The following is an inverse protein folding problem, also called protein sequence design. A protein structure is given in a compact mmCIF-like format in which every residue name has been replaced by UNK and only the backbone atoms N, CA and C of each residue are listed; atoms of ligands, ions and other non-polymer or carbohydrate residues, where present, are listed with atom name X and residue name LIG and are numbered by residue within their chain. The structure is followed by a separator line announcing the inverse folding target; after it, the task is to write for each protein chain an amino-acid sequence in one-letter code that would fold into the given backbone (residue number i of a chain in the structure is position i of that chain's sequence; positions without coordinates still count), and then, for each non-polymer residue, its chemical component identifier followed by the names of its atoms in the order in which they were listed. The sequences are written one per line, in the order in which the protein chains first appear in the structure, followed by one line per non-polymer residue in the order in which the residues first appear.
data_IF_989297765640
#
_entry.id   IF_989297765640
#
_cell.length_a   1.000
_cell.length_b   1.000
_cell.length_c   1.000
_cell.angle_alpha   90.00
_cell.angle_beta   90.00
_cell.angle_gamma   90.00
#
_symmetry.space_group_name_H-M   'P 1'
#
loop_
_entity.id
_entity.type
_entity.pdbx_description
1 polymer ?
#
# COMPACT_ATOMS: atom_id res chain seq x y z
N UNK A 1 -5.01 12.33 7.92
CA UNK A 1 -6.00 12.32 7.22
C UNK A 1 -7.54 11.96 8.10
N UNK A 2 -6.89 11.17 8.53
CA UNK A 2 -8.06 10.53 10.21
C UNK A 2 -8.48 11.60 11.01
N UNK A 3 -7.73 12.40 11.34
CA UNK A 3 -8.10 13.89 12.63
C UNK A 3 -8.90 14.81 11.64
N UNK A 4 -8.94 14.73 10.35
CA UNK A 4 -9.43 15.87 9.94
C UNK A 4 -11.17 15.00 9.90
N UNK A 5 -11.26 14.02 9.56
CA UNK A 5 -13.14 13.21 9.38
C UNK A 5 -13.68 13.62 10.36
N UNK A 6 -13.60 14.04 11.68
CA UNK A 6 -14.64 14.38 12.41
C UNK A 6 -15.36 16.12 11.74
N UNK A 7 -13.75 16.40 11.59
CA UNK A 7 -14.29 18.05 10.83
C UNK A 7 -14.92 18.27 9.38
N UNK A 8 -14.75 17.43 8.65
CA UNK A 8 -15.24 17.41 7.39
C UNK A 8 -16.59 17.03 7.33
N UNK A 9 -17.22 15.94 8.54
CA UNK A 9 -18.13 15.85 8.86
C UNK A 9 -18.90 16.75 9.54
N UNK A 10 -18.34 17.66 10.19
CA UNK A 10 -19.45 18.86 10.81
C UNK A 10 -19.33 19.50 9.90
N UNK A 11 -18.78 19.99 9.08
CA UNK A 11 -19.14 20.47 7.49
C UNK A 11 -19.46 20.41 6.71
N UNK A 12 -19.83 19.23 6.16
CA UNK A 12 -20.63 18.10 5.16
C UNK A 12 -22.13 18.31 5.76
N UNK A 13 -22.35 18.01 7.48
CA UNK A 13 -24.06 18.39 7.86
C UNK A 13 -24.29 19.61 7.74
N UNK A 14 -23.48 20.86 8.09
CA UNK A 14 -23.91 22.35 7.78
C UNK A 14 -23.75 22.40 6.20
N UNK A 15 -22.80 21.95 5.45
CA UNK A 15 -23.54 22.68 4.25
C UNK A 15 -24.59 22.25 3.73
N UNK A 16 -25.04 20.99 4.02
CA UNK A 16 -26.09 20.19 3.82
C UNK A 16 -27.23 20.75 3.85
N UNK A 17 -27.50 21.11 5.20
CA UNK A 17 -28.15 22.35 5.64
C UNK A 17 -28.39 23.27 4.88
N UNK A 18 -27.68 24.43 4.61
CA UNK A 18 -27.49 25.58 3.89
C UNK A 18 -27.72 24.72 2.39
N UNK A 19 -27.65 23.96 1.83
CA UNK A 19 -28.10 23.69 0.29
C UNK A 19 -29.28 23.28 0.43
N UNK A 20 -29.94 22.81 1.60
CA UNK A 20 -31.37 22.23 1.46
C UNK A 20 -32.40 23.82 1.79
N UNK A 21 -31.76 24.48 2.19
CA UNK A 21 -32.78 25.96 2.91
C UNK A 21 -32.52 26.55 1.82
N UNK A 22 -31.66 27.30 0.93
CA UNK A 22 -31.41 27.66 -0.46
C UNK A 22 -31.90 26.84 -1.76
N UNK A 23 -31.91 25.56 -1.32
CA UNK A 23 -32.71 24.84 -2.45
C UNK A 23 -33.93 25.24 -2.81
N UNK A 24 -34.92 25.11 -1.39
CA UNK A 24 -36.21 25.29 -0.96
C UNK A 24 -36.48 26.65 -1.27
N UNK A 25 -35.41 27.70 -1.20
CA UNK A 25 -35.96 29.16 -1.37
C UNK A 25 -35.71 29.60 -2.88
N UNK A 26 -34.96 28.86 -3.63
CA UNK A 26 -34.84 29.31 -5.61
C UNK A 26 -35.09 27.90 -5.87
N UNK A 27 -36.38 27.51 -5.52
CA UNK A 27 -37.16 26.10 -6.60
C UNK A 27 -36.27 24.99 -6.71
N UNK A 28 -34.29 24.60 -6.30
CA UNK A 28 -34.01 23.57 -6.93
C UNK A 28 -34.56 22.48 -7.08
N UNK A 29 -34.50 21.56 -8.69
CA UNK A 29 -34.42 20.02 -8.29
C UNK A 29 -33.23 19.77 -7.74
N UNK A 30 -33.82 18.46 -7.33
CA UNK A 30 -32.88 17.40 -6.23
C UNK A 30 -31.42 17.31 -7.25
N UNK A 31 -31.70 17.26 -8.35
CA UNK A 31 -30.10 16.88 -9.03
C UNK A 31 -29.26 18.11 -9.30
N UNK A 32 -30.11 19.34 -9.29
CA UNK A 32 -28.85 20.65 -9.07
C UNK A 32 -28.52 20.71 -7.28
N UNK A 33 -29.44 20.22 -6.35
CA UNK A 33 -29.21 20.63 -5.05
C UNK A 33 -28.07 19.72 -4.56
N UNK A 34 -27.96 18.13 -5.30
CA UNK A 34 -26.93 17.37 -5.26
C UNK A 34 -25.47 17.85 -5.59
N UNK A 35 -25.37 18.38 -6.65
CA UNK A 35 -24.46 18.64 -7.94
C UNK A 35 -23.96 19.77 -7.00
N UNK A 36 -24.59 21.01 -6.56
CA UNK A 36 -23.99 22.33 -5.55
C UNK A 36 -23.16 21.80 -4.53
N UNK A 37 -23.80 20.82 -4.03
CA UNK A 37 -23.65 20.23 -2.21
C UNK A 37 -22.16 19.12 -3.11
N UNK A 38 -21.95 18.33 -3.82
CA UNK A 38 -20.78 17.62 -4.31
C UNK A 38 -19.88 18.81 -4.75
N UNK A 39 -19.85 19.57 -5.38
CA UNK A 39 -19.22 20.85 -5.69
C UNK A 39 -18.38 21.66 -4.08
N UNK A 40 -19.55 22.04 -3.40
CA UNK A 40 -19.03 23.25 -2.41
C UNK A 40 -18.51 22.04 -1.02
N UNK A 41 -19.06 20.76 -1.31
CA UNK A 41 -17.69 19.80 -0.15
C UNK A 41 -16.79 19.47 -0.57
N UNK A 42 -16.73 19.10 -1.98
CA UNK A 42 -14.97 19.04 -2.63
C UNK A 42 -13.67 20.03 -2.35
N UNK A 43 -14.52 21.55 -2.89
CA UNK A 43 -13.61 22.77 -2.62
C UNK A 43 -13.63 23.01 -0.92
N UNK A 44 -14.61 22.52 0.06
CA UNK A 44 -13.65 22.81 1.34
C UNK A 44 -13.00 21.38 1.79
N UNK A 45 -13.47 19.80 1.40
CA UNK A 45 -12.19 19.81 1.53
C UNK A 45 -10.69 19.95 1.29
N UNK A 46 -10.68 19.89 -0.55
CA UNK A 46 -9.51 20.98 -0.50
C UNK A 46 -9.02 21.68 0.09
N UNK A 47 -9.72 23.01 0.57
CA UNK A 47 -9.23 23.90 0.96
C UNK A 47 -8.49 23.40 2.64
N UNK A 48 -9.32 22.47 3.20
CA UNK A 48 -8.77 21.49 4.14
C UNK A 48 -7.76 21.03 3.99
N UNK A 49 -7.33 20.10 3.12
CA UNK A 49 -5.80 19.72 2.72
C UNK A 49 -4.99 20.41 2.51
N UNK A 50 -4.95 21.71 2.15
CA UNK A 50 -4.14 22.70 1.45
C UNK A 50 -3.64 23.55 2.97
N UNK A 51 -4.66 23.95 3.98
CA UNK A 51 -4.59 24.31 5.16
C UNK A 51 -3.54 23.42 6.35
N UNK A 52 -3.62 22.74 5.97
CA UNK A 52 -3.10 21.12 7.05
C UNK A 52 -1.92 21.06 6.72
N UNK A 53 -1.98 21.33 5.00
CA UNK A 53 -0.55 20.69 4.19
C UNK A 53 -0.40 19.07 3.91
N UNK A 54 -1.84 18.34 4.10
CA UNK A 54 -2.05 17.00 4.24
C UNK A 54 -2.11 16.44 2.82
N UNK A 55 -1.72 16.80 1.72
CA UNK A 55 -1.78 16.84 0.37
C UNK A 55 -1.64 15.23 0.18
N UNK A 56 -2.68 14.36 -0.35
CA UNK A 56 -2.83 13.36 -0.54
C UNK A 56 -1.82 12.74 -1.49
N UNK A 57 -1.07 13.22 -2.22
CA UNK A 57 0.14 13.08 -3.65
C UNK A 57 1.06 13.01 -2.16
N UNK A 58 1.12 14.01 -1.16
CA UNK A 58 2.60 13.16 -0.04
C UNK A 58 2.52 11.66 0.25
N UNK A 59 1.10 11.35 0.49
CA UNK A 59 0.98 9.75 0.82
C UNK A 59 1.14 8.66 0.14
N UNK A 60 1.08 9.07 -1.56
CA UNK A 60 1.12 8.93 -2.70
C UNK A 60 2.68 8.80 -3.16
N UNK A 61 3.48 9.52 -3.11
CA UNK A 61 4.85 10.02 -3.45
C UNK A 61 5.71 8.61 -3.28
N UNK A 62 5.80 8.29 -1.65
CA UNK A 62 6.55 6.99 -1.73
C UNK A 62 6.10 5.40 -2.48
N UNK A 63 4.89 5.45 -2.93
CA UNK A 63 4.37 4.06 -3.78
C UNK A 63 4.77 4.88 -5.62
N UNK A 64 4.79 6.17 -5.90
CA UNK A 64 5.62 6.58 -7.15
C UNK A 64 7.45 6.44 -7.27
N UNK A 65 8.11 6.12 -6.13
CA UNK A 65 9.49 6.04 -6.23
C UNK A 65 9.20 4.45 -5.63
N UNK A 66 8.99 3.88 -4.80
CA UNK A 66 8.92 2.16 -4.88
C UNK A 66 8.51 1.72 -5.98
N UNK A 67 7.88 1.85 -6.98
CA UNK A 67 7.59 1.01 -8.12
C UNK A 67 8.27 0.89 -8.63
N UNK A 68 9.24 2.05 -9.61
CA UNK A 68 9.68 2.31 -10.29
C UNK A 68 11.20 1.51 -10.23
N UNK A 69 12.21 2.14 -8.58
CA UNK A 69 12.86 1.25 -8.49
C UNK A 69 12.91 -0.33 -8.26
N UNK A 70 11.88 -1.14 -7.90
CA UNK A 70 11.34 -2.30 -7.86
C UNK A 70 11.61 -2.89 -9.61
N UNK A 71 10.53 -2.65 -10.01
CA UNK A 71 10.71 -2.69 -11.51
C UNK A 71 12.32 -2.48 -12.12
N UNK A 72 13.34 -1.37 -11.34
CA UNK A 72 15.01 -1.50 -12.29
C UNK A 72 15.51 -2.76 -11.56
N UNK A 73 15.48 -3.05 -10.35
CA UNK A 73 15.97 -3.94 -9.26
C UNK A 73 15.89 -5.51 -9.92
N UNK A 74 14.09 -5.80 -10.10
CA UNK A 74 13.86 -6.88 -10.58
C UNK A 74 14.75 -7.28 -12.26
N UNK A 75 14.21 -6.24 -13.23
CA UNK A 75 15.02 -6.14 -14.13
C UNK A 75 16.62 -6.97 -14.28
N UNK A 76 17.53 -5.74 -13.68
CA UNK A 76 18.57 -5.77 -13.12
C UNK A 76 19.07 -7.40 -12.86
N UNK A 77 18.56 -8.15 -11.51
CA UNK A 77 18.62 -9.27 -11.06
C UNK A 77 18.16 -10.00 -12.38
N UNK A 78 17.20 -9.93 -13.14
CA UNK A 78 16.79 -10.97 -13.83
C UNK A 78 18.22 -10.96 -14.80
N UNK A 79 18.80 -9.90 -15.63
CA UNK A 79 19.57 -9.82 -16.35
C UNK A 79 20.87 -10.22 -16.06
N UNK A 80 21.18 -10.23 -14.71
CA UNK A 80 22.87 -10.69 -14.17
C UNK A 80 22.27 -12.43 -13.87
N UNK A 81 21.48 -12.88 -13.66
CA UNK A 81 20.75 -14.26 -13.60
C UNK A 81 20.83 -14.74 -15.15
N UNK A 82 20.51 -14.19 -16.30
CA UNK A 82 20.55 -14.51 -17.58
C UNK A 82 21.46 -14.44 -18.32
N UNK A 83 23.00 -13.98 -17.69
CA UNK A 83 23.90 -13.17 -18.24
C UNK A 83 24.27 -12.02 -19.40
N UNK A 84 23.42 -11.37 -19.48
CA UNK A 84 23.34 -10.35 -20.07
C UNK A 84 23.99 -9.45 -19.38
N UNK A 85 24.60 -9.42 -18.05
CA UNK A 85 25.49 -8.16 -17.96
C UNK A 85 26.94 -8.77 -17.78
N UNK A 86 27.61 -9.89 -17.95
CA UNK A 86 28.69 -10.98 -18.61
C UNK A 86 28.88 -12.51 -17.80
N UNK A 87 29.40 -13.07 -18.12
CA UNK A 87 29.79 -14.18 -17.72
C UNK A 87 30.13 -14.44 -16.17
N UNK A 88 31.03 -13.54 -16.16
CA UNK A 88 31.57 -13.77 -14.77
C UNK A 88 30.61 -13.70 -13.40
N UNK A 89 29.75 -12.49 -13.82
CA UNK A 89 28.34 -12.07 -12.84
C UNK A 89 27.87 -13.39 -12.44
N UNK A 90 27.37 -13.64 -13.90
CA UNK A 90 26.61 -15.11 -13.66
C UNK A 90 27.12 -16.07 -13.02
N UNK A 91 28.17 -16.14 -12.90
CA UNK A 91 29.07 -17.34 -12.18
C UNK A 91 29.15 -17.13 -10.80
N UNK A 92 29.09 -15.70 -10.35
CA UNK A 92 29.11 -15.15 -8.84
C UNK A 92 28.26 -15.31 -8.46
N UNK A 93 26.88 -15.16 -9.36
CA UNK A 93 25.33 -15.38 -8.67
C UNK A 93 25.17 -16.90 -8.63
N UNK A 94 25.89 -18.17 -9.31
CA UNK A 94 25.75 -19.00 -9.42
C UNK A 94 26.59 -19.90 -8.44
N UNK A 95 27.28 -19.60 -8.19
CA UNK A 95 28.02 -20.03 -6.83
C UNK A 95 27.66 -19.00 -5.13
N UNK A 96 27.15 -18.10 -5.10
CA UNK A 96 26.88 -16.52 -4.29
C UNK A 96 25.67 -17.16 -3.12
N UNK A 97 25.13 -18.36 -3.80
CA UNK A 97 23.89 -19.23 -3.10
C UNK A 97 23.85 -19.20 -1.46
N UNK A 98 23.03 -19.00 -0.51
CA UNK A 98 22.82 -19.15 0.76
C UNK A 98 22.29 -20.04 0.99
N UNK A 99 22.47 -21.06 2.00
CA UNK A 99 21.25 -22.27 2.77
C UNK A 99 20.69 -23.69 1.89
N UNK A 100 19.56 -23.24 1.84
CA UNK A 100 19.16 -24.34 0.28
C UNK A 100 19.38 -23.46 -1.03
N UNK A 101 19.70 -22.74 -1.53
CA UNK A 101 19.44 -21.96 -3.03
C UNK A 101 21.11 -21.98 -3.29
N UNK A 102 21.47 -23.03 -3.40
CA UNK A 102 23.00 -22.82 -4.20
C UNK A 102 22.76 -21.95 -5.29
N UNK A 103 21.70 -22.18 -6.06
CA UNK A 103 22.25 -21.16 -7.35
C UNK A 103 20.96 -19.96 -7.24
N UNK A 104 21.35 -19.01 -7.14
CA UNK A 104 20.55 -17.48 -7.34
C UNK A 104 20.38 -17.66 -9.15
N UNK A 105 20.76 -18.20 -9.91
CA UNK A 105 20.41 -18.19 -11.40
C UNK A 105 19.20 -19.29 -11.64
N UNK A 106 19.42 -20.30 -10.76
CA UNK A 106 18.43 -21.24 -11.16
C UNK A 106 17.05 -21.01 -10.35
N UNK A 107 15.57 -21.57 -11.01
CA UNK A 107 14.73 -21.32 -9.85
C UNK A 107 14.53 -22.32 -8.97
N UNK A 108 14.21 -21.44 -7.96
CA UNK A 108 14.06 -22.60 -6.92
C UNK A 108 13.51 -24.06 -6.59
N UNK A 109 14.15 -24.81 -6.55
CA UNK A 109 13.14 -26.14 -6.93
C UNK A 109 12.68 -26.71 -5.58
N UNK A 110 13.42 -26.07 -4.22
CA UNK A 110 12.31 -26.51 -3.07
C UNK A 110 11.21 -25.72 -2.84
N UNK A 111 10.89 -24.74 -3.86
CA UNK A 111 9.54 -23.94 -3.64
C UNK A 111 9.34 -23.38 -2.30
N UNK A 112 10.57 -23.35 -1.35
CA UNK A 112 10.48 -22.56 -0.14
C UNK A 112 10.54 -20.90 -0.59
N UNK A 113 11.30 -20.48 -1.24
CA UNK A 113 11.13 -19.13 -1.50
C UNK A 113 9.99 -19.07 -2.23
N UNK A 114 9.39 -19.31 -2.95
CA UNK A 114 7.78 -19.07 -3.80
C UNK A 114 6.81 -19.09 -2.84
N UNK A 115 6.71 -20.13 -1.94
CA UNK A 115 5.74 -20.32 -0.70
C UNK A 115 5.95 -19.32 0.42
N UNK A 116 7.41 -18.84 0.80
CA UNK A 116 7.12 -17.83 2.33
C UNK A 116 7.00 -16.54 1.44
N UNK A 117 7.20 -16.12 0.16
CA UNK A 117 6.80 -14.96 -0.58
C UNK A 117 5.10 -14.74 -0.58
N UNK A 118 4.99 -15.89 -1.12
CA UNK A 118 2.96 -15.86 -0.97
C UNK A 118 2.19 -15.91 0.61
N UNK A 119 3.06 -16.29 1.24
CA UNK A 119 2.48 -16.27 2.62
C UNK A 119 2.47 -14.78 3.43
N UNK A 120 4.27 -14.24 2.93
CA UNK A 120 4.54 -13.33 3.50
C UNK A 120 3.32 -11.61 2.86
N UNK A 121 3.39 -12.13 1.54
CA UNK A 121 2.39 -11.13 1.09
C UNK A 121 0.88 -11.54 1.27
N UNK A 122 0.69 -12.51 1.37
CA UNK A 122 -0.87 -12.92 2.08
C UNK A 122 -1.24 -11.81 3.72
N UNK A 123 -0.16 -11.84 4.34
CA UNK A 123 0.10 -11.85 6.08
C UNK A 123 0.35 -10.45 6.01
N UNK A 124 0.58 -9.47 5.04
CA UNK A 124 0.54 -7.74 4.39
C UNK A 124 -0.99 -7.45 4.46
N UNK A 125 -1.68 -8.32 3.50
CA UNK A 125 -2.86 -8.14 2.81
C UNK A 125 -4.08 -8.19 3.65
N UNK A 126 -3.57 -9.36 5.16
CA UNK A 126 -4.35 -9.24 6.03
C UNK A 126 -4.40 -8.23 7.17
N UNK A 127 -2.92 -7.79 7.84
CA UNK A 127 -2.66 -6.74 8.26
C UNK A 127 -3.39 -5.78 7.93
N UNK A 128 -3.20 -5.54 6.75
CA UNK A 128 -3.80 -4.00 5.90
C UNK A 128 -5.64 -4.09 5.91
N UNK A 129 -5.92 -5.34 5.82
CA UNK A 129 -7.65 -5.94 6.00
C UNK A 129 -8.15 -5.73 7.23
N UNK A 130 -7.62 -6.13 8.39
CA UNK A 130 -7.37 -5.29 9.56
C UNK A 130 -7.81 -4.44 10.14
N UNK A 131 -6.79 -3.26 9.64
CA UNK A 131 -7.02 -2.15 9.94
C UNK A 131 -8.18 -0.69 9.94
N UNK A 132 -8.81 -1.47 9.09
CA UNK A 132 -10.04 -0.97 8.91
C UNK A 132 -11.24 -1.44 9.08
N UNK A 133 -11.93 -0.81 10.25
CA UNK A 133 -12.97 -1.09 11.34
C UNK A 133 -14.29 -0.67 10.30
N UNK A 134 -14.46 0.25 9.16
CA UNK A 134 -15.47 0.06 8.20
C UNK A 134 -14.71 0.24 6.60
N UNK A 135 -15.05 -1.10 5.91
CA UNK A 135 -14.75 -1.30 4.63
C UNK A 135 -15.58 -0.81 3.46
N UNK A 136 -14.94 -0.30 2.11
CA UNK A 136 -16.25 0.03 1.82
C UNK A 136 -16.29 -1.51 0.70
N UNK A 137 -17.36 -1.26 0.03
CA UNK A 137 -17.22 -2.73 -1.07
C UNK A 137 -16.31 -2.93 -1.95
N UNK A 138 -15.42 -1.19 -2.39
CA UNK A 138 -14.47 -1.38 -3.58
C UNK A 138 -13.56 -1.98 -2.63
N UNK A 139 -13.35 -1.37 -1.40
CA UNK A 139 -11.83 -2.43 -0.62
C UNK A 139 -12.13 -3.56 -0.19
N UNK A 140 -13.23 -4.10 -0.18
CA UNK A 140 -13.23 -5.50 0.19
C UNK A 140 -13.01 -6.21 -1.19
N UNK A 141 -13.24 -5.84 -2.54
CA UNK A 141 -12.95 -6.08 -4.01
C UNK A 141 -11.18 -5.97 -3.97
N UNK A 142 -10.76 -5.24 -3.96
CA UNK A 142 -9.32 -4.82 -3.87
C UNK A 142 -8.52 -5.65 -2.87
N UNK A 143 -8.95 -5.91 -1.39
CA UNK A 143 -8.24 -6.83 -0.52
C UNK A 143 -8.16 -8.28 -1.27
N UNK A 144 -9.63 -8.63 -1.73
CA UNK A 144 -9.82 -9.93 -2.75
C UNK A 144 -9.08 -10.12 -3.24
N UNK A 145 -8.65 -9.44 -4.38
CA UNK A 145 -7.62 -9.02 -5.69
C UNK A 145 -6.32 -9.49 -4.87
N UNK A 146 -6.00 -8.42 -3.86
CA UNK A 146 -4.69 -8.96 -3.65
C UNK A 146 -4.22 -10.05 -2.53
N UNK A 147 -5.35 -10.74 -2.34
CA UNK A 147 -5.39 -11.79 -2.17
C UNK A 147 -5.07 -12.92 -2.95
N UNK A 148 -5.86 -13.15 -3.88
CA UNK A 148 -6.10 -13.90 -4.95
C UNK A 148 -4.07 -13.80 -5.84
N UNK A 149 -4.03 -12.72 -6.06
CA UNK A 149 -2.35 -12.13 -6.39
C UNK A 149 -1.55 -12.46 -6.03
N UNK A 150 -1.57 -12.69 -4.48
CA UNK A 150 -0.77 -13.16 -3.35
C UNK A 150 -0.27 -14.81 -3.72
N UNK A 151 -1.35 -15.30 -4.10
CA UNK A 151 -1.63 -16.97 -4.06
C UNK A 151 -0.75 -16.94 -5.85
N UNK A 152 -1.35 -16.55 -6.57
CA UNK A 152 -0.90 -16.80 -7.92
C UNK A 152 0.52 -15.80 -8.03
N UNK A 153 0.93 -15.07 -7.15
CA UNK A 153 2.71 -15.03 -7.27
C UNK A 153 3.37 -15.77 -6.84
N UNK A 154 3.23 -16.94 -6.54
CA UNK A 154 3.87 -18.22 -6.24
C UNK A 154 3.96 -19.20 -7.48
N UNK A 155 3.36 -19.28 -7.58
CA UNK A 155 3.58 -20.22 -9.48
C UNK A 155 4.66 -19.11 -9.99
N UNK A 156 4.11 -18.01 -10.10
CA UNK A 156 4.94 -16.58 -10.82
C UNK A 156 6.60 -17.06 -10.15
N UNK A 157 6.47 -16.73 -9.18
CA UNK A 157 8.00 -16.69 -8.34
C UNK A 157 8.59 -18.06 -8.36
N UNK A 158 8.22 -19.37 -8.62
CA UNK A 158 8.50 -20.53 -8.98
C UNK A 158 9.16 -20.37 -10.31
N UNK A 159 9.13 -19.85 -11.42
CA UNK A 159 9.64 -19.65 -12.71
C UNK A 159 10.54 -18.53 -12.84
N UNK A 160 10.50 -17.54 -11.85
CA UNK A 160 11.62 -16.79 -11.84
C UNK A 160 13.08 -17.47 -11.22
N UNK A 161 14.15 -16.64 -11.81
CA UNK A 161 15.18 -17.02 -10.59
C UNK A 161 14.94 -16.89 -9.27
N UNK A 162 15.75 -17.30 -8.52
CA UNK A 162 15.58 -17.78 -7.40
C UNK A 162 15.96 -16.15 -6.57
N UNK A 163 17.32 -15.37 -7.20
CA UNK A 163 17.67 -14.32 -6.86
C UNK A 163 16.42 -13.11 -7.18
N UNK A 164 15.55 -13.01 -7.86
CA UNK A 164 14.19 -12.16 -8.21
C UNK A 164 13.42 -12.74 -6.84
N UNK A 165 12.77 -14.06 -6.70
CA UNK A 165 12.21 -14.52 -5.55
C UNK A 165 12.66 -13.94 -4.75
N UNK A 166 14.10 -13.79 -4.03
CA UNK A 166 14.45 -13.37 -3.10
C UNK A 166 14.89 -11.92 -2.41
N UNK A 167 14.91 -11.55 -3.40
CA UNK A 167 14.31 -9.73 -3.51
C UNK A 167 13.39 -9.94 -3.29
N UNK A 168 12.20 -10.39 -3.88
CA UNK A 168 10.51 -9.90 -3.62
C UNK A 168 10.58 -10.18 -2.31
N UNK A 169 10.91 -11.01 -1.91
CA UNK A 169 10.68 -11.42 -0.42
C UNK A 169 11.43 -10.65 0.77
N UNK A 170 12.47 -10.49 0.39
CA UNK A 170 13.04 -9.22 1.56
C UNK A 170 12.47 -7.90 1.24
N UNK A 171 12.08 -7.67 0.10
CA UNK A 171 11.50 -6.18 -0.17
C UNK A 171 10.28 -6.55 0.39
N UNK A 172 9.73 -7.29 0.52
CA UNK A 172 8.16 -7.15 1.46
C UNK A 172 7.89 -7.52 2.74
N UNK A 173 9.31 -7.62 3.17
CA UNK A 173 9.56 -8.54 4.40
C UNK A 173 9.84 -6.76 5.10
N UNK A 174 11.15 -6.01 4.53
CA UNK A 174 11.52 -4.68 4.54
C UNK A 174 9.95 -4.04 4.77
N UNK A 175 9.26 -4.45 3.98
CA UNK A 175 7.54 -3.39 3.52
C UNK A 175 7.26 -3.61 4.80
N UNK A 176 6.55 -4.47 5.56
CA UNK A 176 6.16 -4.79 6.40
C UNK A 176 7.28 -4.55 8.20
N UNK A 177 8.45 -4.39 8.17
CA UNK A 177 9.25 -3.90 8.87
C UNK A 177 8.66 -2.77 9.30
N UNK A 178 8.75 -1.84 8.20
CA UNK A 178 8.35 -0.52 7.78
C UNK A 178 7.07 -0.06 8.52
N UNK A 179 5.93 -1.51 7.80
CA UNK A 179 4.90 -0.85 7.95
C UNK A 179 4.68 -1.15 10.04
N UNK A 180 5.15 -1.73 9.99
CA UNK A 180 4.85 -2.02 12.03
C UNK A 180 5.69 -1.54 12.64
N UNK A 181 6.94 -0.79 12.00
CA UNK A 181 7.46 0.34 13.59
C UNK A 181 6.79 1.24 12.94
N UNK A 182 6.49 2.02 11.55
CA UNK A 182 5.52 2.91 11.86
C UNK A 182 4.03 2.68 12.30
N UNK A 183 3.58 1.89 12.87
CA UNK A 183 2.56 1.57 13.76
C UNK A 183 2.99 1.37 14.96
N UNK A 184 4.28 1.12 15.55
CA UNK A 184 4.23 0.54 17.23
C UNK A 184 4.29 2.15 17.47
N UNK A 185 2.95 2.31 18.95
CA UNK A 185 3.10 3.23 19.34
C UNK A 185 4.32 4.04 20.15
N UNK A 186 5.63 2.54 20.21
CA UNK A 186 6.55 3.48 20.98
C UNK A 186 7.43 4.06 20.35
N UNK A 187 7.52 3.74 18.92
CA UNK A 187 8.35 4.44 17.98
C UNK A 187 7.46 6.11 17.71
N UNK A 188 6.14 6.15 17.57
CA UNK A 188 5.41 7.20 17.57
C UNK A 188 5.52 8.11 18.67
N UNK A 189 5.52 7.24 19.98
CA UNK A 189 5.36 8.73 21.11
C UNK A 189 6.96 8.77 21.14
N UNK A 190 8.17 8.09 20.55
CA UNK A 190 9.26 9.01 20.14
C UNK A 190 9.46 9.78 19.19
N UNK A 191 8.67 10.13 18.23
CA UNK A 191 8.79 10.98 17.50
C UNK A 191 7.58 12.11 17.50
N UNK A 192 7.11 12.35 18.54
CA UNK A 192 6.07 13.09 18.81
C UNK A 192 4.62 12.65 17.84
N UNK A 193 4.88 12.00 17.37
CA UNK A 193 3.08 11.86 16.16
C UNK A 193 1.74 11.80 16.80
N UNK A 194 0.97 12.25 16.91
CA UNK A 194 -0.22 12.61 17.64
C UNK A 194 -1.34 11.30 17.27
N UNK A 195 -1.72 10.97 18.31
CA UNK A 195 -2.41 9.71 17.87
C UNK A 195 -3.81 9.91 17.36
N UNK A 196 -3.96 8.74 16.80
CA UNK A 196 -5.26 8.64 15.52
C UNK A 196 -6.46 7.86 15.63
N UNK A 197 -7.66 7.84 15.21
CA UNK A 197 -8.48 7.15 15.89
C UNK A 197 -8.83 5.99 15.31
N UNK A 198 -7.91 5.42 14.29
CA UNK A 198 -7.62 4.36 14.16
C UNK A 198 -6.48 3.43 14.97
N UNK A 199 -5.82 4.50 15.75
CA UNK A 199 -4.62 3.53 16.67
C UNK A 199 -5.20 2.51 17.78
N UNK A 200 -5.08 1.31 17.42
CA UNK A 200 -5.21 0.40 19.02
C UNK A 200 -4.59 0.83 19.71
N UNK A 201 -5.13 0.53 21.00
CA UNK A 201 -4.68 0.42 22.14
C UNK A 201 -3.29 -0.73 22.54
N UNK A 202 -3.58 -1.56 21.59
CA UNK A 202 -2.46 -2.99 21.54
C UNK A 202 -1.31 -2.63 20.21
N UNK A 203 -0.52 -3.25 20.61
CA UNK A 203 0.82 -3.30 19.20
C UNK A 203 0.12 -4.48 18.22
N UNK A 204 -0.80 -5.21 18.82
CA UNK A 204 -1.09 -6.35 17.94
C UNK A 204 -2.57 -5.88 17.93
#
# INVERSE_FOLDING_TARGET
LENLQPEIKKLAERLGYEVSVRGKQLGWSEKVARFHFKKNLRRIVTELYIRDNCHPFKATLLVWVQIPMWVCVSLALRNCSVGATGSEVQEQFSAGGALWFRDLTAPDATWILPVSLGLVNLLIVEIFASQKTKVSRFQKIATNFFRVLSVVMIPVAATVPSSMALYWLSSSCVGLGHNLLLRSPTFRRLCFIPRTKSDSDTPY
#
